data_IF_487024539707
#
_entry.id   IF_487024539707
#
_cell.length_a   1.000
_cell.length_b   1.000
_cell.length_c   1.000
_cell.angle_alpha   90.00
_cell.angle_beta   90.00
_cell.angle_gamma   90.00
#
_symmetry.space_group_name_H-M   'P 1'
#
loop_
_entity.id
_entity.type
_entity.pdbx_description
1 polymer ?
#
# COMPACT_ATOMS: atom_id res chain seq x y z
N UNK A 1 6.95 -20.68 2.26
CA UNK A 1 7.12 -19.08 1.91
C UNK A 1 7.01 -18.12 3.69
N UNK A 2 7.63 -17.61 3.70
CA UNK A 2 7.23 -17.05 4.92
C UNK A 2 6.85 -15.39 4.91
N UNK A 3 5.71 -14.88 5.67
CA UNK A 3 5.28 -13.41 4.91
C UNK A 3 5.76 -13.24 6.39
N UNK A 4 5.78 -11.67 6.29
CA UNK A 4 6.04 -10.83 7.04
C UNK A 4 5.37 -9.67 7.61
N UNK A 5 4.58 -9.62 8.48
CA UNK A 5 3.82 -8.50 8.57
C UNK A 5 4.41 -7.36 9.16
N UNK A 6 4.36 -6.37 8.89
CA UNK A 6 5.08 -5.08 9.14
C UNK A 6 4.16 -3.60 9.12
N UNK A 7 4.49 -2.56 10.38
CA UNK A 7 3.63 -1.24 9.84
C UNK A 7 4.11 -0.69 8.57
N UNK A 8 3.18 -0.29 7.59
CA UNK A 8 3.88 0.44 6.22
C UNK A 8 4.64 1.59 6.81
N UNK A 9 5.76 1.93 6.26
CA UNK A 9 6.62 2.73 6.18
C UNK A 9 6.37 4.26 4.99
N UNK A 10 6.55 5.48 5.04
CA UNK A 10 6.41 6.20 3.80
C UNK A 10 7.02 5.99 2.71
N UNK A 11 7.97 5.00 2.62
CA UNK A 11 8.96 4.04 1.40
C UNK A 11 7.72 3.36 0.56
N UNK A 12 7.38 3.07 1.31
CA UNK A 12 6.47 1.64 1.20
C UNK A 12 5.33 2.44 0.13
N UNK A 13 5.10 3.43 -0.23
CA UNK A 13 3.68 4.28 -0.49
C UNK A 13 3.55 3.94 -1.62
N UNK A 14 4.90 4.20 -2.91
CA UNK A 14 5.33 3.22 -4.54
C UNK A 14 4.35 1.87 -4.56
N UNK A 15 5.05 0.98 -3.72
CA UNK A 15 4.53 -0.69 -3.80
C UNK A 15 3.42 -0.49 -3.72
N UNK A 16 2.69 0.06 -2.80
CA UNK A 16 1.07 -0.32 -2.04
C UNK A 16 0.12 0.65 -3.37
N UNK A 17 0.41 1.69 -4.15
CA UNK A 17 0.05 2.17 -5.35
C UNK A 17 -0.21 1.00 -6.23
N UNK A 18 0.94 0.40 -6.54
CA UNK A 18 1.65 -0.67 -7.59
C UNK A 18 0.33 -1.81 -7.17
N UNK A 19 0.26 -2.27 -6.02
CA UNK A 19 -1.03 -3.38 -5.49
C UNK A 19 -2.12 -2.98 -6.15
N UNK A 20 -2.47 -1.76 -5.37
CA UNK A 20 -3.94 -1.20 -6.06
C UNK A 20 -4.10 -0.32 -7.43
N UNK A 21 -2.98 -0.35 -8.01
CA UNK A 21 -2.94 -0.78 -9.71
C UNK A 21 -3.58 -2.32 -10.29
N UNK A 22 -3.89 -3.18 -9.49
CA UNK A 22 -3.71 -4.46 -10.06
C UNK A 22 -4.99 -4.23 -9.89
N UNK A 23 -5.86 -5.09 -11.15
CA UNK A 23 -7.51 -5.67 -11.17
C UNK A 23 -8.14 -6.25 -10.16
N UNK A 24 -7.40 -7.08 -9.71
CA UNK A 24 -8.04 -8.17 -8.61
C UNK A 24 -8.17 -6.54 -7.05
N UNK A 25 -7.52 -6.28 -7.07
CA UNK A 25 -7.06 -5.33 -5.95
C UNK A 25 -8.23 -4.34 -5.89
N UNK A 26 -8.08 -3.64 -7.17
CA UNK A 26 -9.12 -2.68 -6.97
C UNK A 26 -10.88 -2.74 -7.48
N UNK A 27 -10.80 -3.92 -7.77
CA UNK A 27 -12.19 -4.49 -8.15
C UNK A 27 -12.85 -5.11 -7.47
N UNK A 28 -11.95 -5.64 -6.31
CA UNK A 28 -12.37 -6.74 -4.98
C UNK A 28 -12.11 -5.29 -3.20
N UNK A 29 -12.11 -4.01 -4.10
CA UNK A 29 -12.34 -3.21 -2.71
C UNK A 29 -13.20 -0.99 -3.49
N UNK A 30 -12.75 -0.67 -2.69
CA UNK A 30 -13.50 0.53 -3.30
C UNK A 30 -12.56 1.67 -3.93
N UNK A 31 -11.21 0.51 -4.37
CA UNK A 31 -10.22 1.73 -4.86
C UNK A 31 -10.89 1.96 -6.39
N UNK A 32 -10.03 3.04 -6.73
CA UNK A 32 -10.59 3.53 -8.16
C UNK A 32 -9.22 2.88 -9.10
N UNK A 33 -9.14 2.36 -10.02
CA UNK A 33 -8.03 2.47 -11.25
C UNK A 33 -7.16 3.33 -11.71
N UNK A 34 -5.82 3.38 -11.67
CA UNK A 34 -5.01 4.43 -12.53
C UNK A 34 -4.65 5.35 -11.48
N UNK A 35 -4.22 4.75 -10.15
CA UNK A 35 -4.43 5.42 -8.45
C UNK A 35 -2.86 6.71 -8.95
N UNK A 36 -3.19 8.10 -8.40
CA UNK A 36 -1.64 9.08 -8.65
C UNK A 36 -1.24 8.45 -7.43
N UNK A 37 0.57 8.85 -7.72
CA UNK A 37 1.66 9.01 -6.64
C UNK A 37 1.90 9.75 -5.62
N UNK A 38 1.35 10.71 -6.43
CA UNK A 38 1.34 12.25 -5.42
C UNK A 38 0.12 11.94 -4.17
N UNK A 39 -0.62 11.28 -4.46
CA UNK A 39 -2.14 11.15 -3.59
C UNK A 39 -0.86 10.18 -1.99
N UNK A 40 -0.47 8.62 -2.82
CA UNK A 40 -0.52 7.43 -1.72
C UNK A 40 0.99 8.12 -0.96
N UNK A 41 1.81 9.31 -2.01
CA UNK A 41 3.14 9.66 -0.84
C UNK A 41 2.76 10.51 -0.06
N UNK A 42 1.96 11.33 0.01
CA UNK A 42 1.21 12.26 0.73
C UNK A 42 0.37 12.00 1.86
N UNK A 43 -0.54 10.25 1.48
CA UNK A 43 -1.20 9.73 2.24
C UNK A 43 -0.40 9.02 3.44
N UNK A 44 0.82 8.23 2.71
CA UNK A 44 1.57 7.68 3.75
C UNK A 44 3.06 8.43 4.35
N UNK A 45 2.90 9.86 4.17
CA UNK A 45 3.85 10.53 4.78
C UNK A 45 2.56 11.32 5.86
N UNK A 46 1.49 11.22 5.81
CA UNK A 46 1.03 12.16 6.80
C UNK A 46 -0.06 10.81 7.62
N UNK A 47 -0.12 9.69 8.01
CA UNK A 47 -0.79 8.92 8.22
C UNK A 47 -1.68 9.36 9.48
N UNK A 48 -3.05 9.43 9.78
CA UNK A 48 -3.52 9.99 11.32
C UNK A 48 -2.96 9.17 12.62
N UNK A 49 -3.13 9.96 13.41
CA UNK A 49 -2.91 8.97 15.24
C UNK A 49 -3.79 7.65 15.01
N UNK A 50 -5.00 7.48 14.81
CA UNK A 50 -5.60 6.38 14.70
C UNK A 50 -5.69 5.53 13.51
N UNK A 51 -5.24 5.54 12.49
CA UNK A 51 -4.99 5.13 11.43
C UNK A 51 -3.86 3.88 10.67
N UNK A 52 -4.02 2.89 11.17
CA UNK A 52 -3.12 1.94 10.88
C UNK A 52 -2.88 0.72 10.14
N UNK A 53 -1.94 1.26 9.10
CA UNK A 53 -1.53 0.94 8.26
C UNK A 53 -0.55 -0.10 8.47
N UNK A 54 -0.71 -1.37 7.55
CA UNK A 54 0.24 -2.52 7.74
C UNK A 54 0.69 -3.00 6.26
N UNK A 55 1.47 -3.92 6.20
CA UNK A 55 2.05 -4.72 4.50
C UNK A 55 2.32 -5.80 5.02
N UNK A 56 2.24 -6.34 3.97
CA UNK A 56 2.55 -7.86 4.02
C UNK A 56 4.15 -7.32 3.08
N UNK A 57 5.32 -8.35 3.65
CA UNK A 57 6.51 -8.24 2.56
C UNK A 57 6.52 -9.76 2.79
N UNK A 58 7.23 -9.95 1.53
CA UNK A 58 7.40 -11.59 0.64
C UNK A 58 9.06 -11.52 0.46
N UNK A 59 10.30 -11.77 0.65
CA UNK A 59 11.57 -11.90 -0.13
C UNK A 59 11.96 -10.42 -0.12
N UNK A 60 11.14 -9.37 0.74
CA UNK A 60 11.61 -7.76 0.47
C UNK A 60 10.68 -6.90 -0.22
N UNK A 61 10.08 -7.66 -1.08
CA UNK A 61 8.77 -7.01 -1.76
C UNK A 61 7.37 -6.89 -0.91
N UNK A 62 7.05 -6.06 -0.72
CA UNK A 62 5.51 -5.21 -0.61
C UNK A 62 4.93 -6.56 -1.29
N UNK A 63 3.58 -7.07 -1.41
CA UNK A 63 3.05 -7.96 -1.87
C UNK A 63 1.53 -7.88 -1.36
#
# INVERSE_FOLDING_TARGET
MVVEVRRAEPSDAKAIKGIYECPNAYTGTLQLPLPSSDMWEKRFQNIPEHVYAYVAVVDGEVV
#
